data_IF_490943733991
#
_entry.id   IF_490943733991
#
_cell.length_a   1.000
_cell.length_b   1.000
_cell.length_c   1.000
_cell.angle_alpha   90.00
_cell.angle_beta   90.00
_cell.angle_gamma   90.00
#
_symmetry.space_group_name_H-M   'P 1'
#
loop_
_entity.id
_entity.type
_entity.pdbx_description
1 polymer ?
#
# COMPACT_ATOMS: atom_id res chain seq x y z
N UNK A 1 -4.33 10.10 -23.10
CA UNK A 1 -4.89 10.57 -21.54
C UNK A 1 -4.92 9.42 -20.90
N UNK A 2 -4.03 8.36 -21.09
CA UNK A 2 -4.26 6.81 -20.27
C UNK A 2 -2.60 7.08 -19.39
N UNK A 3 -1.49 7.30 -19.98
CA UNK A 3 0.17 7.27 -19.45
C UNK A 3 0.02 7.82 -18.21
N UNK A 4 -0.42 8.93 -17.83
CA UNK A 4 -0.15 9.29 -16.51
C UNK A 4 -1.23 8.44 -15.66
N UNK A 5 -2.14 7.71 -15.98
CA UNK A 5 -3.10 6.46 -15.04
C UNK A 5 -2.06 4.92 -14.80
N UNK A 6 -0.84 4.95 -15.97
CA UNK A 6 -0.51 3.72 -16.19
C UNK A 6 1.06 3.47 -15.22
N UNK A 7 1.42 4.80 -14.76
CA UNK A 7 2.34 4.88 -13.90
C UNK A 7 1.85 4.56 -12.48
N UNK A 8 0.73 5.48 -12.48
CA UNK A 8 -0.08 5.35 -11.22
C UNK A 8 -0.51 3.77 -10.36
N UNK A 9 -1.30 3.31 -11.60
CA UNK A 9 -1.45 2.12 -11.68
C UNK A 9 -0.05 0.88 -11.40
N UNK A 10 1.08 0.86 -12.26
CA UNK A 10 2.01 0.60 -11.83
C UNK A 10 2.94 0.16 -10.21
N UNK A 11 2.87 1.69 -9.89
CA UNK A 11 2.98 2.03 -8.80
C UNK A 11 1.93 1.16 -7.52
N UNK A 12 0.88 1.32 -7.70
CA UNK A 12 0.02 0.76 -6.75
C UNK A 12 0.17 -0.37 -7.24
N UNK A 13 0.24 -1.39 -8.03
CA UNK A 13 0.34 -2.90 -8.75
C UNK A 13 1.74 -2.97 -8.01
N UNK A 14 2.57 -2.73 -7.86
CA UNK A 14 4.32 -2.92 -7.50
C UNK A 14 3.77 -3.20 -6.10
N UNK A 15 3.38 -2.07 -5.50
CA UNK A 15 3.15 -2.05 -3.56
C UNK A 15 2.25 -2.91 -3.59
N UNK A 16 1.15 -3.32 -3.81
CA UNK A 16 0.41 -4.24 -4.13
C UNK A 16 0.49 -5.80 -3.57
N UNK A 17 1.81 -6.19 -5.07
CA UNK A 17 2.01 -7.17 -5.29
C UNK A 17 3.50 -7.39 -4.09
N UNK A 18 4.28 -6.37 -3.60
CA UNK A 18 4.88 -6.55 -2.48
C UNK A 18 4.17 -6.75 -1.22
N UNK A 19 2.97 -6.45 -0.83
CA UNK A 19 1.93 -6.79 0.27
C UNK A 19 1.98 -8.22 -0.26
N UNK A 20 1.76 -8.48 -1.21
CA UNK A 20 0.96 -10.06 -1.54
C UNK A 20 2.14 -10.91 -1.40
N UNK A 21 3.45 -10.76 -2.11
CA UNK A 21 4.40 -11.27 -1.35
C UNK A 21 4.83 -11.65 0.57
N UNK A 22 4.69 -10.27 1.26
CA UNK A 22 4.98 -10.03 2.28
C UNK A 22 3.74 -11.09 3.21
N UNK A 23 2.70 -11.10 3.03
CA UNK A 23 1.54 -11.32 3.95
C UNK A 23 0.44 -12.01 2.98
N UNK A 24 0.86 -12.67 1.84
CA UNK A 24 -0.32 -13.58 1.24
C UNK A 24 -1.03 -13.39 1.41
N UNK A 25 -1.61 -12.03 0.86
CA UNK A 25 -2.81 -11.09 0.50
C UNK A 25 -3.37 -12.00 -1.06
N UNK A 26 -3.45 -12.95 -0.82
CA UNK A 26 -4.84 -13.72 -1.72
C UNK A 26 -5.57 -12.96 -2.31
N UNK A 27 -6.45 -12.06 -1.73
CA UNK A 27 -7.19 -10.90 -2.08
C UNK A 27 -7.04 -9.39 -1.25
N UNK A 28 -6.42 -8.19 -2.04
CA UNK A 28 -6.58 -7.21 -2.09
C UNK A 28 -7.93 -6.42 -1.48
N UNK A 29 -8.22 -6.30 -0.65
CA UNK A 29 -9.63 -5.29 -0.38
C UNK A 29 -9.32 -4.05 -1.75
N UNK A 30 -10.54 -3.61 -2.19
CA UNK A 30 -10.72 -2.38 -2.88
C UNK A 30 -10.14 -1.06 -2.05
N UNK A 31 -10.31 -1.34 -0.46
CA UNK A 31 -9.38 -0.35 0.28
C UNK A 31 -8.31 0.08 -0.21
N UNK A 32 -7.82 -1.59 0.34
CA UNK A 32 -6.05 -1.40 0.20
C UNK A 32 -5.65 -1.16 -1.52
N UNK A 33 -6.58 -1.13 -2.29
CA UNK A 33 -6.34 -1.16 -3.61
C UNK A 33 -5.98 0.15 -3.72
N UNK A 34 -7.05 1.60 -2.93
CA UNK A 34 -7.13 2.58 -2.56
C UNK A 34 -6.00 3.33 -1.92
N UNK A 35 -5.06 2.25 -1.33
CA UNK A 35 -4.07 2.27 -0.19
C UNK A 35 -3.15 4.17 -0.32
N UNK A 36 -3.40 4.67 -1.40
CA UNK A 36 -2.87 6.07 -1.75
C UNK A 36 -3.69 7.00 -1.18
N UNK A 37 -4.80 6.59 -1.11
CA UNK A 37 -6.05 7.67 -0.49
C UNK A 37 -6.01 7.48 1.15
N UNK A 38 -5.44 6.59 1.46
CA UNK A 38 -5.46 5.84 3.08
C UNK A 38 -4.53 6.79 3.82
N UNK A 39 -4.88 6.95 4.94
CA UNK A 39 -3.98 7.33 6.14
C UNK A 39 -3.10 6.07 6.34
N UNK A 40 -1.93 6.03 6.73
CA UNK A 40 -1.15 4.93 7.20
C UNK A 40 -1.80 4.14 8.78
N UNK A 41 -2.44 4.85 9.17
CA UNK A 41 -3.56 4.12 10.12
C UNK A 41 -4.68 3.34 9.73
N UNK A 42 -5.17 4.01 9.02
CA UNK A 42 -6.28 3.28 7.99
C UNK A 42 -5.67 1.87 7.00
N UNK A 43 -4.70 1.89 6.63
CA UNK A 43 -3.62 1.18 6.06
C UNK A 43 -3.88 -0.04 6.45
N UNK A 44 -2.95 0.50 7.85
CA UNK A 44 -2.33 -1.05 8.95
C UNK A 44 -3.79 -1.64 9.76
N UNK A 45 -4.47 -0.93 9.96
CA UNK A 45 -6.43 -1.28 10.10
C UNK A 45 -6.83 -2.17 9.20
N UNK A 46 -6.61 -1.56 7.50
CA UNK A 46 -7.22 -2.59 6.62
C UNK A 46 -6.21 -4.33 6.32
N UNK A 47 -4.48 -3.96 6.97
CA UNK A 47 -4.38 -4.88 6.96
C UNK A 47 -4.79 -6.18 8.15
N UNK A 48 -4.67 -5.33 9.73
CA UNK A 48 -5.25 -5.86 10.96
C UNK A 48 -6.93 -6.95 10.62
N UNK A 49 -7.48 -6.05 9.67
CA UNK A 49 -8.68 -6.61 9.16
C UNK A 49 -8.38 -7.99 8.49
N UNK A 50 -7.49 -8.74 7.76
CA UNK A 50 -7.38 -9.42 7.07
C UNK A 50 -5.63 -10.57 7.98
N UNK A 51 -5.79 -10.19 9.62
CA UNK A 51 -5.12 -11.03 10.18
C UNK A 51 -4.04 -10.89 10.28
N UNK A 52 -3.25 -9.77 9.64
CA UNK A 52 -1.76 -9.38 9.58
C UNK A 52 -1.63 -8.44 10.48
N UNK A 53 -0.63 -8.84 11.46
CA UNK A 53 0.11 -7.64 12.47
C UNK A 53 0.98 -7.52 12.54
N UNK A 54 1.54 -6.37 12.34
CA UNK A 54 2.42 -6.10 12.39
C UNK A 54 3.44 -5.44 13.57
N UNK A 55 4.31 -5.79 13.59
CA UNK A 55 5.69 -5.98 15.14
C UNK A 55 5.78 -4.07 15.17
N UNK A 56 5.89 -3.76 16.43
CA UNK A 56 6.38 -2.00 15.76
C UNK A 56 7.95 -2.07 15.31
N UNK A 57 8.42 -2.63 15.01
CA UNK A 57 10.11 -2.29 13.83
C UNK A 57 9.34 -2.68 12.59
N UNK A 58 8.54 -3.45 12.36
CA UNK A 58 7.65 -3.50 10.68
C UNK A 58 6.54 -2.81 10.35
N UNK A 59 6.32 -1.76 11.48
CA UNK A 59 4.98 -0.69 11.39
C UNK A 59 6.10 0.78 11.17
N UNK A 60 6.86 0.78 11.84
CA UNK A 60 8.07 2.16 11.03
C UNK A 60 8.50 1.43 9.91
N UNK A 61 9.06 0.40 9.40
CA UNK A 61 9.59 0.25 8.26
C UNK A 61 8.56 0.50 6.52
N UNK A 62 7.57 -0.36 7.28
CA UNK A 62 6.28 -0.16 6.43
C UNK A 62 5.87 1.70 6.09
N UNK A 63 5.61 2.24 7.44
CA UNK A 63 5.68 3.95 7.49
C UNK A 63 6.52 4.15 6.30
N UNK A 64 7.66 4.48 6.37
CA UNK A 64 8.67 5.04 5.32
C UNK A 64 8.59 4.33 4.05
N UNK A 65 8.28 3.28 4.07
CA UNK A 65 7.77 2.85 2.34
C UNK A 65 6.68 3.26 2.16
N UNK A 66 5.73 2.93 2.89
CA UNK A 66 4.00 3.80 2.20
C UNK A 66 4.07 5.12 2.16
N UNK A 67 5.04 6.22 2.48
CA UNK A 67 5.05 7.64 3.04
C UNK A 67 5.64 7.77 1.68
N UNK A 68 6.75 7.62 1.09
CA UNK A 68 7.34 7.05 0.23
C UNK A 68 6.77 7.37 -1.21
N UNK A 69 6.44 5.82 -1.15
CA UNK A 69 5.83 5.87 -2.14
C UNK A 69 4.74 6.74 -2.54
N UNK A 70 3.66 6.72 -1.57
CA UNK A 70 2.44 8.40 -1.92
C UNK A 70 2.99 9.07 -2.19
N UNK A 71 4.39 10.14 -1.50
CA UNK A 71 5.01 11.05 -2.14
C UNK A 71 5.14 11.02 -3.84
N UNK A 72 6.13 9.71 -4.21
CA UNK A 72 6.24 9.67 -5.54
C UNK A 72 5.09 9.15 -6.40
N UNK A 73 3.87 9.40 -5.74
CA UNK A 73 2.72 9.23 -6.59
C UNK A 73 1.88 10.31 -6.64
N UNK A 74 2.12 11.49 -5.67
CA UNK A 74 1.65 13.00 -5.81
C UNK A 74 2.75 13.68 -6.52
N UNK A 75 3.79 13.87 -6.57
CA UNK A 75 5.33 14.59 -7.31
C UNK A 75 4.81 14.49 -9.22
N UNK A 76 3.88 14.18 -9.38
CA UNK A 76 3.90 14.46 -10.81
C UNK A 76 2.79 15.83 -11.61
#
# INVERSE_FOLDING_TARGET
MLCLNQQFQESINRFLRTLDREFDLSECSKNLQSWYELDYKDFINELAKKKIKLSLAQKSEWEDDFVSEQQKNNEH
#
